data_IF_593976130635
#
_entry.id   IF_593976130635
#
_cell.length_a   1.000
_cell.length_b   1.000
_cell.length_c   1.000
_cell.angle_alpha   90.00
_cell.angle_beta   90.00
_cell.angle_gamma   90.00
#
_symmetry.space_group_name_H-M   'P 1'
#
loop_
_entity.id
_entity.type
_entity.pdbx_description
1 polymer ?
#
# COMPACT_ATOMS: atom_id res chain seq x y z
N UNK A 1 -19.88 27.92 -15.19
CA UNK A 1 -19.06 26.41 -15.75
C UNK A 1 -17.90 25.88 -14.71
N UNK A 2 -18.13 25.15 -14.01
CA UNK A 2 -17.16 24.03 -13.23
C UNK A 2 -15.88 23.80 -14.15
N UNK A 3 -14.81 24.72 -14.37
CA UNK A 3 -12.90 24.61 -14.58
C UNK A 3 -13.33 23.00 -13.70
N UNK A 4 -13.00 21.87 -14.37
CA UNK A 4 -12.30 20.87 -14.13
C UNK A 4 -10.73 21.46 -14.05
N UNK A 5 -9.83 21.61 -13.11
CA UNK A 5 -8.57 21.56 -13.12
C UNK A 5 -8.21 19.68 -13.60
N UNK A 6 -7.83 19.81 -14.78
CA UNK A 6 -7.27 18.39 -14.90
C UNK A 6 -6.01 17.87 -13.55
N UNK A 7 -6.12 16.76 -13.02
CA UNK A 7 -5.28 16.02 -12.17
C UNK A 7 -3.90 16.34 -12.48
N UNK A 8 -3.21 16.87 -11.80
CA UNK A 8 -1.64 17.15 -12.13
C UNK A 8 -0.88 15.83 -11.90
N UNK A 9 0.13 15.03 -12.84
CA UNK A 9 0.30 14.29 -12.28
C UNK A 9 1.83 14.14 -11.32
N UNK A 10 2.06 13.44 -10.71
CA UNK A 10 3.51 13.64 -10.40
C UNK A 10 4.13 12.22 -10.65
N UNK A 11 5.81 12.98 -11.33
CA UNK A 11 6.21 12.09 -11.92
C UNK A 11 8.03 11.99 -11.30
N UNK A 12 8.28 10.85 -10.76
CA UNK A 12 9.32 10.41 -10.05
C UNK A 12 10.49 10.32 -11.10
N UNK A 13 11.80 10.89 -10.65
CA UNK A 13 12.63 10.44 -11.79
C UNK A 13 13.25 9.18 -11.59
N UNK A 14 13.37 8.88 -12.35
CA UNK A 14 13.68 7.43 -13.32
C UNK A 14 15.07 7.16 -13.00
N UNK A 15 16.00 8.22 -12.85
CA UNK A 15 17.41 7.93 -12.48
C UNK A 15 17.37 8.05 -10.89
N UNK A 16 18.35 7.12 -10.36
CA UNK A 16 18.87 6.79 -8.90
C UNK A 16 20.47 7.13 -9.12
N UNK A 17 20.65 7.89 -8.07
CA UNK A 17 22.26 8.39 -7.67
C UNK A 17 22.98 7.29 -7.32
N UNK A 18 23.86 7.09 -8.33
CA UNK A 18 24.85 5.59 -7.75
C UNK A 18 24.36 4.02 -8.24
N UNK A 19 23.42 4.32 -8.93
CA UNK A 19 22.98 2.80 -9.25
C UNK A 19 22.96 2.95 -10.74
N UNK A 20 23.44 1.78 -11.19
CA UNK A 20 22.84 1.16 -12.71
C UNK A 20 21.79 0.90 -12.95
N UNK A 21 21.14 1.74 -14.10
CA UNK A 21 19.88 1.16 -14.52
C UNK A 21 19.64 0.02 -15.39
N UNK A 22 19.07 -0.83 -15.80
CA UNK A 22 18.19 -1.96 -17.16
C UNK A 22 16.86 -1.68 -17.08
N UNK A 23 16.46 -1.08 -18.29
CA UNK A 23 14.94 -1.13 -18.54
C UNK A 23 14.30 -2.22 -19.50
N UNK A 24 13.30 -2.47 -18.89
CA UNK A 24 12.43 -3.47 -20.08
C UNK A 24 11.27 -2.55 -20.61
N UNK A 25 11.07 -1.92 -22.02
CA UNK A 25 10.64 -1.01 -22.34
C UNK A 25 9.13 -2.13 -22.76
N UNK A 26 9.13 -3.71 -22.78
CA UNK A 26 8.05 -4.25 -22.91
C UNK A 26 7.22 -4.48 -21.39
N UNK A 27 8.11 -4.56 -20.73
CA UNK A 27 7.44 -5.14 -19.12
C UNK A 27 7.48 -3.61 -18.62
N UNK A 28 7.13 -2.40 -19.05
CA UNK A 28 7.47 -1.09 -18.50
C UNK A 28 7.94 -1.56 -16.95
N UNK A 29 9.60 -1.95 -16.55
CA UNK A 29 10.24 -1.56 -15.58
C UNK A 29 11.39 -1.43 -15.81
N UNK A 30 12.35 -1.14 -14.98
CA UNK A 30 13.29 -0.93 -14.51
C UNK A 30 14.35 -1.26 -13.06
N UNK A 31 15.46 -1.82 -13.86
CA UNK A 31 15.98 -2.46 -12.40
C UNK A 31 17.22 -2.13 -11.91
N UNK A 32 17.85 -2.26 -11.17
CA UNK A 32 18.71 -0.96 -10.46
C UNK A 32 19.75 -2.38 -9.56
N UNK A 33 20.65 -1.56 -9.98
CA UNK A 33 22.03 -2.64 -9.47
C UNK A 33 22.90 -1.22 -9.02
N UNK A 34 23.91 -2.33 -8.37
CA UNK A 34 24.79 -1.42 -7.29
C UNK A 34 25.73 -2.75 -7.10
N UNK A 35 27.09 -2.40 -7.19
CA UNK A 35 27.78 -3.58 -7.87
C UNK A 35 27.67 -5.10 -8.25
N UNK A 36 27.18 -4.91 -9.43
CA UNK A 36 26.22 -5.77 -9.78
C UNK A 36 24.89 -6.54 -9.28
N UNK A 37 24.50 -6.15 -8.28
CA UNK A 37 23.80 -6.86 -7.18
C UNK A 37 21.98 -6.12 -7.56
N UNK A 38 21.07 -6.54 -7.50
CA UNK A 38 19.94 -6.28 -7.42
C UNK A 38 19.33 -5.41 -6.37
N UNK A 39 19.09 -4.52 -6.35
CA UNK A 39 18.77 -3.27 -4.69
C UNK A 39 17.34 -2.77 -5.02
N UNK A 40 16.79 -2.24 -6.15
CA UNK A 40 15.56 -1.96 -6.50
C UNK A 40 15.24 -2.74 -7.97
N UNK A 41 13.69 -2.03 -7.94
CA UNK A 41 12.93 -2.83 -8.76
C UNK A 41 11.76 -1.58 -8.99
N UNK A 42 11.91 -0.90 -10.54
CA UNK A 42 10.92 -0.41 -10.41
C UNK A 42 9.38 -0.37 -11.48
N UNK A 43 8.38 -0.56 -11.04
CA UNK A 43 7.29 -0.91 -12.27
C UNK A 43 6.57 0.31 -12.55
N UNK A 44 6.17 0.69 -13.86
CA UNK A 44 5.81 2.21 -14.48
C UNK A 44 4.07 1.57 -14.68
N UNK A 45 3.44 2.43 -15.43
CA UNK A 45 1.53 2.25 -16.07
C UNK A 45 2.08 2.18 -17.15
N UNK A 46 1.49 1.56 -18.17
CA UNK A 46 1.25 1.36 -19.53
C UNK A 46 2.34 2.60 -20.12
N UNK A 47 1.79 3.71 -19.93
CA UNK A 47 2.68 5.01 -20.51
C UNK A 47 3.92 5.01 -20.12
N UNK A 48 4.52 4.51 -19.03
CA UNK A 48 5.55 4.40 -19.09
C UNK A 48 6.72 6.02 -17.70
N UNK A 49 5.58 6.46 -17.59
CA UNK A 49 5.73 7.71 -16.78
C UNK A 49 5.12 8.04 -15.08
N UNK A 50 4.16 7.23 -14.94
CA UNK A 50 3.76 6.94 -13.48
C UNK A 50 4.48 5.80 -13.08
N UNK A 51 5.22 6.11 -12.26
CA UNK A 51 5.49 4.87 -11.41
C UNK A 51 4.25 4.22 -10.49
N UNK A 52 4.19 2.77 -11.01
CA UNK A 52 3.07 1.99 -9.95
C UNK A 52 3.52 1.59 -8.64
N UNK A 53 4.45 1.14 -8.95
CA UNK A 53 5.05 0.63 -7.43
C UNK A 53 6.99 0.54 -7.60
N UNK A 54 7.69 0.34 -6.58
CA UNK A 54 8.96 0.60 -6.17
C UNK A 54 9.31 -0.96 -4.96
N UNK A 55 9.88 -1.29 -5.31
CA UNK A 55 10.76 -2.66 -4.49
C UNK A 55 11.83 -2.03 -4.29
N UNK A 56 12.09 -2.44 -2.90
CA UNK A 56 13.65 -2.10 -2.36
C UNK A 56 14.07 -3.64 -2.17
N UNK A 57 15.45 -3.73 -2.43
CA UNK A 57 15.55 -5.61 -2.35
C UNK A 57 16.71 -5.52 -1.61
N UNK A 58 17.01 -6.75 -0.88
CA UNK A 58 18.13 -7.37 -0.35
C UNK A 58 19.40 -7.80 -1.00
N UNK A 59 20.07 -7.29 -1.22
CA UNK A 59 21.24 -7.79 -2.20
C UNK A 59 21.61 -9.57 -1.99
N UNK A 60 21.81 -9.38 -0.16
CA UNK A 60 22.32 -10.80 0.20
C UNK A 60 20.80 -12.02 -0.17
N UNK A 61 19.88 -11.60 -0.11
CA UNK A 61 18.83 -12.28 0.23
C UNK A 61 17.88 -13.01 -1.19
N UNK A 62 18.21 -11.68 -2.14
CA UNK A 62 17.22 -10.88 -3.26
C UNK A 62 15.72 -10.79 -2.86
N UNK A 63 15.74 -11.26 -1.43
CA UNK A 63 13.97 -10.75 -1.11
C UNK A 63 13.27 -9.24 -0.81
N UNK A 64 12.30 -9.23 -0.78
CA UNK A 64 11.85 -7.43 -1.15
C UNK A 64 12.38 -7.27 0.77
N UNK A 65 12.48 -5.86 1.21
CA UNK A 65 12.35 -5.46 2.61
C UNK A 65 11.24 -4.37 2.33
N UNK A 66 10.91 -3.59 1.29
CA UNK A 66 9.88 -2.35 1.17
C UNK A 66 9.71 -2.45 0.05
N UNK A 67 7.89 -2.38 -0.04
CA UNK A 67 7.57 -1.63 -1.35
C UNK A 67 6.86 -0.41 -1.09
N UNK A 68 6.98 0.03 -2.29
CA UNK A 68 6.10 1.46 -2.05
C UNK A 68 5.06 1.62 -3.25
N UNK A 69 3.98 2.00 -3.50
CA UNK A 69 2.76 1.98 -3.97
C UNK A 69 2.29 3.22 -4.78
N UNK A 70 1.80 3.52 -5.55
CA UNK A 70 1.67 4.75 -5.68
C UNK A 70 0.54 4.87 -7.13
N UNK A 71 -0.29 5.41 -7.07
CA UNK A 71 -1.85 5.77 -7.70
C UNK A 71 -1.25 5.96 -8.77
N UNK A 72 -2.51 5.81 -9.98
CA UNK A 72 -2.69 6.25 -11.55
C UNK A 72 -1.86 7.88 -11.42
N UNK A 73 -2.06 8.66 -10.54
CA UNK A 73 -1.67 9.81 -10.97
C UNK A 73 0.05 10.06 -10.18
N UNK A 74 0.63 9.15 -9.79
CA UNK A 74 1.68 8.96 -9.11
C UNK A 74 2.37 9.69 -7.68
N UNK A 75 1.31 9.92 -7.01
CA UNK A 75 1.38 9.80 -5.66
C UNK A 75 1.26 8.39 -5.01
N UNK A 76 2.06 8.57 -3.70
CA UNK A 76 2.58 7.51 -2.66
C UNK A 76 1.08 7.39 -2.09
N UNK A 77 0.28 6.13 -2.00
CA UNK A 77 -0.84 5.82 -1.24
C UNK A 77 -0.65 4.21 -0.39
N UNK A 78 0.62 3.59 -0.57
CA UNK A 78 0.76 2.28 0.34
C UNK A 78 2.25 2.44 0.33
N UNK A 79 2.74 2.19 1.65
CA UNK A 79 4.50 1.44 1.97
C UNK A 79 4.09 0.29 2.52
N UNK A 80 4.83 -1.18 1.91
CA UNK A 80 4.72 -1.86 2.54
C UNK A 80 6.08 -2.22 3.36
N UNK A 81 6.38 -2.89 4.70
CA UNK A 81 7.75 -3.17 4.89
C UNK A 81 7.58 -4.99 4.91
N UNK A 82 8.11 -5.86 4.87
CA UNK A 82 8.53 -6.68 5.30
C UNK A 82 9.70 -7.18 6.05
N UNK A 83 9.08 -8.68 6.99
CA UNK A 83 10.19 -9.02 7.59
C UNK A 83 11.27 -9.49 7.47
N UNK A 84 12.87 -9.07 7.89
CA UNK A 84 14.06 -9.41 7.63
C UNK A 84 14.03 -10.73 7.28
N UNK A 85 14.38 -11.37 5.95
CA UNK A 85 14.65 -12.82 5.26
C UNK A 85 13.71 -13.42 5.34
N UNK A 86 12.24 -12.57 4.81
CA UNK A 86 10.97 -13.35 4.48
C UNK A 86 10.09 -12.51 3.29
N UNK A 87 9.32 -13.47 3.08
CA UNK A 87 8.01 -12.66 2.07
C UNK A 87 7.34 -12.26 3.16
N UNK A 88 6.76 -12.33 4.19
CA UNK A 88 5.50 -11.88 5.26
C UNK A 88 5.66 -10.42 5.42
N UNK A 89 4.65 -9.71 5.25
CA UNK A 89 4.56 -8.32 5.35
C UNK A 89 5.04 -8.20 7.45
N UNK A 90 5.13 -6.97 7.22
CA UNK A 90 5.58 -6.68 8.63
C UNK A 90 4.47 -5.76 9.32
N UNK A 91 4.32 -4.53 8.34
CA UNK A 91 3.66 -3.68 8.42
C UNK A 91 3.33 -3.09 7.08
N UNK A 92 1.97 -2.19 7.41
CA UNK A 92 1.43 -1.29 5.87
C UNK A 92 1.18 0.09 6.51
N UNK A 93 1.91 1.19 5.65
CA UNK A 93 1.17 2.69 5.65
C UNK A 93 0.38 2.87 4.45
N UNK A 94 -0.26 3.50 4.98
CA UNK A 94 -1.53 3.87 3.85
C UNK A 94 -1.49 5.92 4.17
N UNK A 95 -1.90 6.50 3.24
CA UNK A 95 -1.65 7.82 2.99
C UNK A 95 -2.64 8.36 1.60
N UNK A 96 -2.89 9.50 2.48
CA UNK A 96 -3.95 10.49 1.28
C UNK A 96 -2.99 11.02 -0.11
N UNK A 97 -3.57 11.39 -0.81
CA UNK A 97 -2.92 12.37 -2.00
C UNK A 97 -2.03 12.83 -1.35
N UNK A 98 -2.38 13.62 -0.62
CA UNK A 98 -1.52 15.00 0.25
C UNK A 98 -0.27 14.56 0.82
N UNK A 99 -0.05 13.43 1.18
CA UNK A 99 1.24 12.57 2.09
C UNK A 99 0.52 12.31 3.64
N UNK A 100 -0.80 12.71 3.89
CA UNK A 100 -1.19 12.39 5.28
C UNK A 100 -1.19 10.77 5.28
N UNK A 101 -0.53 10.28 6.45
CA UNK A 101 -0.73 8.93 7.06
C UNK A 101 -1.89 9.20 7.87
N UNK A 102 -2.81 8.09 6.93
CA UNK A 102 -4.84 7.97 7.78
C UNK A 102 -4.97 6.51 8.03
N UNK A 103 -3.96 5.11 7.68
CA UNK A 103 -4.06 4.38 8.03
C UNK A 103 -2.53 3.11 8.66
N UNK A 104 -2.34 2.27 9.56
CA UNK A 104 -1.31 1.75 9.65
C UNK A 104 -1.50 0.30 10.33
N UNK A 105 -1.47 -0.72 9.56
CA UNK A 105 -1.33 -1.91 10.01
C UNK A 105 -0.12 -2.79 10.22
N UNK A 106 -0.18 -3.22 11.31
CA UNK A 106 0.86 -4.76 12.02
C UNK A 106 0.79 -5.57 11.59
N UNK A 107 1.39 -6.75 10.90
CA UNK A 107 1.44 -8.06 10.86
C UNK A 107 2.38 -9.06 11.83
N UNK A 108 1.59 -10.24 12.34
CA UNK A 108 2.07 -11.34 12.75
C UNK A 108 3.27 -11.88 12.34
N UNK A 109 4.73 -12.54 12.78
CA UNK A 109 5.44 -12.96 11.85
C UNK A 109 5.03 -14.54 12.45
N UNK A 110 3.34 -15.41 11.79
CA UNK A 110 3.02 -16.51 11.56
C UNK A 110 3.07 -17.30 10.48
N UNK A 111 2.80 -18.53 10.17
CA UNK A 111 2.18 -18.99 9.02
C UNK A 111 1.44 -18.27 8.24
N UNK A 112 0.28 -17.39 8.94
CA UNK A 112 -0.82 -16.74 8.50
C UNK A 112 -0.54 -15.65 8.07
N UNK A 113 0.45 -14.49 8.59
CA UNK A 113 0.60 -13.24 8.54
C UNK A 113 -0.41 -12.68 8.47
N UNK A 114 -1.43 -12.70 10.56
CA UNK A 114 -2.44 -12.33 10.31
C UNK A 114 -2.60 -10.77 11.21
N UNK A 115 -3.17 -9.93 10.63
CA UNK A 115 -2.76 -8.11 11.45
C UNK A 115 -3.48 -8.54 12.81
N UNK A 116 -2.68 -8.06 13.86
CA UNK A 116 -2.66 -8.28 15.34
C UNK A 116 -2.67 -6.49 15.66
N UNK A 117 -2.39 -5.79 14.55
CA UNK A 117 -3.03 -3.87 15.10
C UNK A 117 -3.14 -3.35 13.81
N UNK A 118 -4.22 -2.51 14.18
CA UNK A 118 -4.68 -1.34 13.31
C UNK A 118 -4.60 0.26 13.78
N UNK A 119 -4.09 0.63 13.58
CA UNK A 119 -4.30 2.45 13.79
C UNK A 119 -4.84 3.36 12.52
N UNK A 120 -5.53 3.98 12.99
CA UNK A 120 -6.40 5.27 12.91
C UNK A 120 -5.93 6.44 13.09
N UNK A 121 -5.74 7.17 11.45
CA UNK A 121 -4.70 8.85 12.20
C UNK A 121 -5.68 9.83 11.73
N UNK A 122 -5.90 10.78 12.80
CA UNK A 122 -6.33 12.35 12.21
C UNK A 122 -5.48 12.92 12.36
N UNK A 123 -4.86 13.79 11.79
CA UNK A 123 -4.15 15.29 12.15
C UNK A 123 -3.00 14.44 12.63
N UNK A 124 -2.47 13.47 12.20
CA UNK A 124 -0.67 13.04 12.37
C UNK A 124 -1.12 12.26 13.85
N UNK A 125 -2.41 11.97 14.27
CA UNK A 125 -2.52 11.81 15.77
C UNK A 125 -2.92 10.18 15.55
N UNK A 126 -2.89 9.19 16.28
CA UNK A 126 -3.68 8.13 16.25
C UNK A 126 -5.04 8.75 16.93
N UNK A 127 -6.11 7.90 16.58
CA UNK A 127 -7.66 8.80 17.14
C UNK A 127 -7.97 7.01 17.53
N UNK A 128 -7.63 5.90 16.71
CA UNK A 128 -8.68 4.89 16.97
C UNK A 128 -7.48 3.49 16.89
N UNK A 129 -7.99 2.62 17.38
CA UNK A 129 -6.60 1.41 17.46
C UNK A 129 -7.88 0.10 17.46
N UNK A 130 -7.18 -1.17 16.93
CA UNK A 130 -7.88 -2.27 16.68
C UNK A 130 -7.19 -3.62 16.85
N UNK A 131 -7.37 -4.45 17.35
CA UNK A 131 -6.45 -5.76 17.55
C UNK A 131 -6.27 -6.63 16.70
N UNK A 132 -7.06 -6.47 14.97
CA UNK A 132 -7.34 -7.47 14.00
C UNK A 132 -8.09 -6.84 12.86
N UNK A 133 -8.29 -7.35 12.05
CA UNK A 133 -8.94 -6.99 10.47
C UNK A 133 -10.63 -7.25 10.75
N UNK A 134 -10.84 -7.92 11.54
CA UNK A 134 -12.13 -7.74 11.94
C UNK A 134 -12.73 -7.16 12.43
N UNK A 135 -11.88 -6.49 13.58
CA UNK A 135 -12.70 -5.54 14.72
C UNK A 135 -12.52 -4.17 13.64
N UNK A 136 -11.66 -3.76 12.94
CA UNK A 136 -11.18 -2.97 12.22
C UNK A 136 -12.33 -2.90 11.12
N UNK A 137 -12.70 -3.79 10.43
CA UNK A 137 -13.58 -4.06 9.60
C UNK A 137 -15.15 -3.64 10.16
N UNK A 138 -15.51 -4.23 11.12
CA UNK A 138 -17.09 -4.05 11.81
C UNK A 138 -16.66 -2.57 12.04
N UNK A 139 -16.14 -1.79 12.95
CA UNK A 139 -15.87 0.02 13.19
C UNK A 139 -16.35 0.37 11.73
N UNK A 140 -15.82 -0.03 10.52
CA UNK A 140 -15.86 0.53 9.32
C UNK A 140 -17.79 0.45 8.96
N UNK A 141 -17.55 -0.48 9.15
CA UNK A 141 -19.33 -0.46 8.77
C UNK A 141 -20.33 0.21 9.26
N UNK A 142 -20.14 -0.13 10.85
CA UNK A 142 -21.09 0.64 11.59
C UNK A 142 -20.68 2.08 11.75
N UNK A 143 -19.80 2.79 11.46
CA UNK A 143 -19.65 4.52 11.01
C UNK A 143 -19.24 5.01 9.56
N UNK A 144 -19.73 3.70 8.36
CA UNK A 144 -19.49 4.08 6.90
C UNK A 144 -20.68 4.05 6.19
N UNK A 145 -21.80 3.13 7.02
CA UNK A 145 -22.90 2.97 6.63
C UNK A 145 -24.36 3.28 7.34
N UNK A 146 -25.07 3.93 6.32
CA UNK A 146 -26.54 4.38 7.29
C UNK A 146 -27.45 3.78 7.17
N UNK A 147 -28.45 3.47 8.01
CA UNK A 147 -29.54 2.35 8.01
C UNK A 147 -30.36 2.82 6.37
N UNK A 148 -30.77 1.49 5.68
CA UNK A 148 -31.32 1.84 4.27
C UNK A 148 -30.22 1.56 3.17
N UNK A 149 -28.82 1.71 3.66
CA UNK A 149 -27.49 1.17 2.56
C UNK A 149 -28.00 -0.07 2.43
N UNK A 150 -27.94 -0.46 0.69
CA UNK A 150 -27.40 -2.07 0.05
C UNK A 150 -26.12 -2.08 0.29
N UNK A 151 -25.90 -3.05 1.11
CA UNK A 151 -24.03 -3.47 0.82
C UNK A 151 -24.28 -4.76 0.74
N UNK A 152 -23.07 -5.05 -0.43
CA UNK A 152 -22.72 -6.26 -1.04
C UNK A 152 -21.18 -6.86 -0.71
N UNK A 153 -20.92 -8.20 0.09
CA UNK A 153 -20.23 -8.95 0.22
C UNK A 153 -19.61 -10.11 -0.45
N UNK A 154 -18.76 -9.63 -0.86
CA UNK A 154 -17.88 -10.87 -1.99
C UNK A 154 -16.80 -11.80 -1.17
N UNK A 155 -16.83 -11.05 0.01
CA UNK A 155 -15.93 -11.64 0.83
C UNK A 155 -15.88 -12.42 2.06
N UNK A 156 -16.12 -13.76 2.24
CA UNK A 156 -16.72 -14.39 3.74
C UNK A 156 -15.98 -13.93 4.89
N UNK A 157 -14.58 -13.23 5.03
CA UNK A 157 -14.29 -12.36 6.21
C UNK A 157 -15.21 -10.93 6.73
N UNK A 158 -15.69 -10.59 5.64
CA UNK A 158 -16.68 -9.10 5.87
C UNK A 158 -18.36 -10.01 6.44
N UNK A 159 -18.41 -10.78 5.91
CA UNK A 159 -19.79 -11.48 6.04
C UNK A 159 -20.10 -11.12 7.77
N UNK A 160 -19.49 -11.46 8.31
CA UNK A 160 -19.87 -11.86 10.05
C UNK A 160 -19.85 -10.60 10.45
N UNK A 161 -19.07 -9.53 10.41
CA UNK A 161 -19.00 -7.74 10.39
C UNK A 161 -20.47 -7.19 10.02
N UNK A 162 -21.06 -7.34 8.63
CA UNK A 162 -22.44 -7.04 8.00
C UNK A 162 -23.73 -7.78 9.17
N UNK A 163 -23.43 -8.87 9.00
CA UNK A 163 -24.23 -10.10 9.68
C UNK A 163 -24.63 -9.53 11.29
N UNK A 164 -23.63 -8.96 12.11
CA UNK A 164 -24.03 -8.15 13.13
C UNK A 164 -24.26 -7.20 13.66
N UNK A 165 -25.13 -6.28 12.59
CA UNK A 165 -25.51 -4.81 11.98
C UNK A 165 -27.41 -4.48 11.20
N UNK A 166 -27.29 -6.10 11.10
CA UNK A 166 -29.01 -6.61 10.62
C UNK A 166 -29.73 -6.73 11.77
N UNK A 167 -29.45 -6.49 13.32
CA UNK A 167 -30.87 -5.99 14.27
C UNK A 167 -30.98 -4.87 14.87
#
# INVERSE_FOLDING_TARGET
TKVFNKPKYNKIPKRISGLKAKKNNQNHDIHYYLNNQLVRYRKYFNNNSILRYEDVIAPETGLKTKRSEYNSYGYLHRIINYYENSTKKSQEMMYYPNGEMYCERHFKDNKKNSVNLVKLFKDGKVYQTFSDDKAFAQYYFEHKFKDGDIVFSDARLLDDPLLAQSH
#
